data_IF_763537122608
#
_entry.id   IF_763537122608
#
_cell.length_a   1.000
_cell.length_b   1.000
_cell.length_c   1.000
_cell.angle_alpha   90.00
_cell.angle_beta   90.00
_cell.angle_gamma   90.00
#
_symmetry.space_group_name_H-M   'P 1'
#
loop_
_entity.id
_entity.type
_entity.pdbx_description
1 polymer ?
#
# COMPACT_ATOMS: atom_id res chain seq x y z
N UNK A 1 -17.32 18.38 -11.21
CA UNK A 1 -16.36 18.55 -10.05
C UNK A 1 -17.15 18.46 -9.03
N UNK A 2 -16.39 17.10 -8.40
CA UNK A 2 -16.93 16.61 -7.20
C UNK A 2 -16.22 16.58 -6.11
N UNK A 3 -17.51 17.44 -4.77
CA UNK A 3 -16.52 17.99 -3.69
C UNK A 3 -15.94 17.36 -2.93
N UNK A 4 -14.26 17.34 -2.74
CA UNK A 4 -13.60 16.47 -1.76
C UNK A 4 -13.64 17.17 -0.53
N UNK A 5 -14.62 16.84 0.36
CA UNK A 5 -14.89 16.78 1.61
C UNK A 5 -14.22 16.09 2.36
N UNK A 6 -13.75 16.18 3.53
CA UNK A 6 -12.73 15.75 4.63
C UNK A 6 -14.47 14.79 5.54
N UNK A 7 -14.22 13.32 4.57
CA UNK A 7 -14.80 12.85 4.52
C UNK A 7 -14.55 11.14 4.33
N UNK A 8 -15.24 9.88 5.15
CA UNK A 8 -14.54 8.81 3.99
C UNK A 8 -14.72 8.56 3.22
N UNK A 9 -14.14 8.38 1.95
CA UNK A 9 -14.24 7.63 0.79
C UNK A 9 -15.74 6.70 0.88
N UNK A 10 -16.74 6.63 -0.15
CA UNK A 10 -17.71 6.07 -0.04
C UNK A 10 -18.09 4.64 -0.09
N UNK A 11 -16.56 4.16 -0.96
CA UNK A 11 -16.21 2.97 -1.30
C UNK A 11 -14.98 2.78 -0.67
N UNK A 12 -14.86 2.84 0.71
CA UNK A 12 -13.73 2.31 1.11
C UNK A 12 -14.08 1.11 2.19
N UNK A 13 -13.29 0.11 1.95
CA UNK A 13 -13.90 -1.21 2.49
C UNK A 13 -13.10 -1.37 4.13
N UNK A 14 -12.22 -0.44 4.03
CA UNK A 14 -11.25 -0.56 5.61
C UNK A 14 -10.60 0.44 5.56
N UNK A 15 -10.04 1.21 7.29
CA UNK A 15 -9.46 2.31 7.56
C UNK A 15 -8.63 1.72 8.42
N UNK A 16 -7.50 2.50 8.25
CA UNK A 16 -6.20 2.29 9.45
C UNK A 16 -6.00 3.29 9.91
N UNK A 17 -5.69 3.46 11.10
CA UNK A 17 -5.43 4.39 11.97
C UNK A 17 -4.01 4.61 12.27
N UNK A 18 -3.32 5.35 12.23
CA UNK A 18 -1.87 5.72 12.97
C UNK A 18 -1.69 5.95 14.60
N UNK A 19 -0.92 4.77 14.87
CA UNK A 19 -0.71 4.31 16.16
C UNK A 19 -0.11 5.43 16.68
N UNK A 20 0.69 6.76 16.32
CA UNK A 20 1.63 7.57 16.09
C UNK A 20 0.81 8.68 16.67
N UNK A 21 -0.39 8.85 15.72
CA UNK A 21 -1.02 10.09 15.45
C UNK A 21 -2.60 9.73 14.95
N UNK A 22 -3.79 9.33 16.06
CA UNK A 22 -5.02 9.12 15.49
C UNK A 22 -5.60 9.86 14.92
N UNK A 23 -5.05 11.68 14.84
CA UNK A 23 -5.47 11.99 13.52
C UNK A 23 -5.51 11.52 11.85
N UNK A 24 -4.23 10.82 11.96
CA UNK A 24 -3.70 10.32 10.69
C UNK A 24 -4.48 9.20 10.35
N UNK A 25 -6.20 9.24 9.56
CA UNK A 25 -6.59 7.93 8.97
C UNK A 25 -6.66 7.92 7.53
N UNK A 26 -6.05 6.22 6.98
CA UNK A 26 -6.35 6.51 6.18
C UNK A 26 -7.08 5.57 5.56
N UNK A 27 -7.58 5.40 4.33
CA UNK A 27 -8.34 4.25 3.92
C UNK A 27 -8.60 3.33 3.02
N UNK A 28 -8.95 2.08 2.36
CA UNK A 28 -8.30 1.13 1.56
C UNK A 28 -9.62 1.50 0.62
N UNK A 29 -9.38 1.99 -0.44
CA UNK A 29 -10.46 1.68 -1.26
C UNK A 29 -10.08 0.76 -2.72
N UNK A 30 -10.61 -0.01 -3.03
CA UNK A 30 -10.93 -0.91 -4.30
C UNK A 30 -11.22 -0.42 -5.56
N UNK A 31 -9.50 -0.52 -6.28
CA UNK A 31 -10.00 0.31 -7.73
C UNK A 31 -10.08 -1.01 -8.58
N UNK A 32 -11.26 -1.44 -8.94
CA UNK A 32 -11.78 -2.16 -10.19
C UNK A 32 -10.88 -2.62 -10.81
N UNK A 33 -10.14 -1.01 -11.85
CA UNK A 33 -9.94 -0.78 -12.82
C UNK A 33 -8.37 -1.87 -13.09
N UNK A 34 -7.59 -2.23 -11.71
CA UNK A 34 -6.49 -2.53 -11.74
C UNK A 34 -6.43 -3.44 -11.12
N UNK A 35 -7.67 -4.13 -10.49
CA UNK A 35 -7.98 -5.10 -9.45
C UNK A 35 -6.57 -5.21 -8.19
N UNK A 36 -7.20 -3.74 -7.71
CA UNK A 36 -6.00 -3.59 -6.87
C UNK A 36 -6.72 -2.89 -5.34
N UNK A 37 -5.86 -2.87 -4.17
CA UNK A 37 -6.88 -1.63 -3.64
C UNK A 37 -5.32 -0.54 -3.43
N UNK A 38 -6.15 0.11 -3.32
CA UNK A 38 -4.95 1.71 -3.20
C UNK A 38 -5.57 2.39 -1.38
N UNK A 39 -4.20 2.82 -0.85
CA UNK A 39 -4.84 3.37 -0.17
C UNK A 39 -5.14 5.17 -0.53
N UNK A 40 -5.91 5.63 0.45
CA UNK A 40 -6.62 7.10 0.41
C UNK A 40 -6.63 8.03 1.78
N UNK A 41 -5.47 8.71 1.72
CA UNK A 41 -5.29 9.41 2.69
C UNK A 41 -3.42 9.85 3.05
N UNK A 42 -2.75 8.82 2.41
CA UNK A 42 -1.14 9.08 2.87
C UNK A 42 -0.97 10.36 1.88
N UNK A 43 -0.95 10.63 1.04
CA UNK A 43 -1.08 12.00 0.46
C UNK A 43 -1.26 13.28 1.06
N UNK A 44 -2.18 13.07 1.41
CA UNK A 44 -3.09 14.35 2.17
C UNK A 44 -2.14 14.52 3.70
N UNK A 45 -1.61 13.24 4.45
CA UNK A 45 -1.02 13.68 5.84
C UNK A 45 0.35 13.80 5.52
N UNK A 46 0.92 13.68 4.59
CA UNK A 46 2.04 13.38 4.81
C UNK A 46 2.82 13.81 3.19
N UNK A 47 2.60 14.10 2.31
CA UNK A 47 2.92 14.64 0.83
C UNK A 47 3.24 13.37 -0.03
N UNK A 48 3.26 12.43 0.39
CA UNK A 48 3.87 10.68 -0.12
C UNK A 48 2.84 10.30 -1.27
N UNK A 49 3.37 9.63 -1.82
CA UNK A 49 2.03 8.38 -2.65
C UNK A 49 1.70 7.59 -2.26
N UNK A 50 0.02 7.35 -2.57
CA UNK A 50 -0.74 6.55 -2.47
C UNK A 50 0.00 4.97 -2.63
N UNK A 51 0.08 3.84 -1.32
CA UNK A 51 0.28 2.24 -1.86
C UNK A 51 -1.18 1.93 -2.92
N UNK A 52 -0.15 1.18 -4.18
CA UNK A 52 -1.58 0.17 -4.85
C UNK A 52 -0.99 -1.52 -3.83
N UNK A 53 -1.77 -2.32 -3.93
CA UNK A 53 -1.83 -3.53 -3.18
C UNK A 53 -2.80 -4.33 -3.88
N UNK A 54 -1.93 -5.26 -4.82
CA UNK A 54 -2.55 -5.95 -5.73
C UNK A 54 -3.70 -7.27 -4.58
N UNK A 55 -5.13 -7.04 -5.64
CA UNK A 55 -6.06 -7.88 -4.49
C UNK A 55 -5.83 -9.03 -3.71
N UNK A 56 -4.72 -9.83 -5.22
CA UNK A 56 -4.59 -10.96 -4.42
C UNK A 56 -3.53 -11.62 -3.06
N UNK A 57 -2.93 -10.35 -2.44
CA UNK A 57 -1.99 -10.07 -2.00
C UNK A 57 -2.84 -9.62 -0.56
N UNK A 58 -3.79 -9.05 -0.40
CA UNK A 58 -4.70 -8.52 0.20
C UNK A 58 -6.05 -9.73 0.88
N UNK A 59 -6.23 -10.56 -0.42
CA UNK A 59 -7.12 -11.73 0.13
C UNK A 59 -6.15 -12.69 0.73
N UNK A 60 -4.96 -12.79 0.15
CA UNK A 60 -3.87 -14.24 1.03
C UNK A 60 -3.86 -13.63 2.29
N UNK A 61 -3.55 -12.64 3.09
CA UNK A 61 -3.34 -12.12 4.73
C UNK A 61 -3.74 -10.93 4.51
N UNK A 62 -4.65 -10.47 4.28
CA UNK A 62 -5.18 -8.95 4.99
C UNK A 62 -4.64 -8.34 6.04
N UNK A 63 -4.05 -9.38 7.53
CA UNK A 63 -3.34 -8.74 8.49
C UNK A 63 -1.94 -8.73 8.15
N UNK A 64 -1.42 -9.26 7.37
CA UNK A 64 -0.04 -8.78 7.57
C UNK A 64 -0.22 -7.42 6.45
N UNK A 65 -0.73 -7.34 5.25
CA UNK A 65 -0.96 -6.48 4.42
C UNK A 65 -1.14 -5.03 5.49
N UNK A 66 -1.90 -4.60 5.97
CA UNK A 66 -2.58 -3.92 7.37
C UNK A 66 -1.67 -3.88 7.77
N UNK A 67 -0.57 -4.63 8.51
CA UNK A 67 0.37 -4.20 9.43
C UNK A 67 1.53 -3.87 8.75
N UNK A 68 1.62 -4.03 7.57
CA UNK A 68 3.10 -3.12 6.95
C UNK A 68 2.58 -1.98 6.41
N UNK A 69 1.47 -1.78 6.09
CA UNK A 69 0.21 -0.41 5.72
C UNK A 69 0.76 0.24 7.14
N UNK A 70 0.44 -0.62 8.47
CA UNK A 70 0.53 0.47 9.70
C UNK A 70 1.87 1.02 9.84
N UNK A 71 3.37 -0.24 9.73
CA UNK A 71 4.58 0.43 9.70
C UNK A 71 5.29 1.33 9.22
N UNK A 72 4.56 1.12 7.72
CA UNK A 72 4.68 2.58 6.98
C UNK A 72 4.23 3.36 7.35
N UNK A 73 3.31 3.96 7.98
CA UNK A 73 2.93 4.81 8.11
C UNK A 73 3.46 5.50 9.57
N UNK A 74 3.94 4.75 10.36
CA UNK A 74 3.93 4.79 11.42
C UNK A 74 5.78 5.63 11.25
N UNK A 75 6.69 4.90 10.12
CA UNK A 75 7.77 5.65 9.60
C UNK A 75 7.52 6.86 9.05
N UNK A 76 6.61 7.36 8.55
CA UNK A 76 6.26 8.40 7.54
C UNK A 76 5.94 9.71 8.92
N UNK A 77 5.17 9.14 9.61
CA UNK A 77 4.68 10.67 11.06
C UNK A 77 6.44 10.56 11.93
N UNK A 78 7.26 9.50 11.93
CA UNK A 78 8.39 9.63 12.54
C UNK A 78 8.81 10.37 11.67
N UNK A 79 9.36 10.31 10.48
CA UNK A 79 10.00 11.69 9.45
C UNK A 79 9.27 12.87 9.31
N UNK A 80 7.74 12.72 9.52
CA UNK A 80 7.36 14.56 9.40
C UNK A 80 7.56 14.68 10.65
N UNK A 81 7.54 14.11 11.88
CA UNK A 81 7.95 14.64 13.29
C UNK A 81 9.16 15.05 13.21
N UNK A 82 10.48 14.75 12.66
CA UNK A 82 11.39 15.28 12.87
C UNK A 82 11.58 16.22 12.15
N UNK A 83 10.83 16.88 11.05
CA UNK A 83 11.10 17.22 10.05
C UNK A 83 12.40 16.80 8.60
N UNK A 84 12.20 15.21 8.94
CA UNK A 84 12.91 14.58 7.74
C UNK A 84 12.15 14.91 6.12
N UNK A 85 12.90 14.01 5.37
CA UNK A 85 12.78 13.46 4.10
C UNK A 85 12.20 11.87 4.18
N UNK A 86 11.45 11.69 3.96
CA UNK A 86 10.62 10.52 4.14
C UNK A 86 10.87 9.63 2.64
N UNK A 87 11.84 8.40 2.71
CA UNK A 87 11.85 8.04 1.19
C UNK A 87 11.39 6.48 1.46
N UNK A 88 10.51 5.89 0.60
CA UNK A 88 10.02 4.77 0.10
C UNK A 88 11.15 3.90 -0.11
N UNK A 89 11.48 2.71 0.58
CA UNK A 89 12.64 1.49 0.76
C UNK A 89 12.11 0.85 -0.26
N UNK A 90 13.19 1.27 -1.94
CA UNK A 90 12.61 0.21 -2.85
C UNK A 90 12.43 -1.30 -2.61
N UNK A 91 12.57 -1.95 -1.58
CA UNK A 91 12.30 -3.12 -1.24
C UNK A 91 12.72 -3.89 0.82
N UNK A 92 11.57 -3.98 1.09
CA UNK A 92 12.29 -4.41 2.46
C UNK A 92 11.64 -5.88 2.70
N UNK A 93 11.87 -6.20 3.77
CA UNK A 93 11.40 -7.90 4.17
C UNK A 93 10.38 -8.15 5.40
N UNK A 94 9.42 -8.87 5.52
CA UNK A 94 8.57 -9.10 6.47
C UNK A 94 8.39 -10.49 6.24
N UNK A 95 8.52 -11.08 7.25
CA UNK A 95 7.96 -12.80 7.36
C UNK A 95 8.79 -13.83 6.63
N UNK A 96 10.15 -13.48 6.14
CA UNK A 96 10.32 -14.40 4.73
C UNK A 96 10.30 -13.98 3.67
N UNK A 97 9.23 -12.98 3.61
CA UNK A 97 8.96 -12.09 1.85
C UNK A 97 9.31 -11.12 1.68
N UNK A 98 10.35 -10.74 0.68
CA UNK A 98 10.72 -9.96 0.30
C UNK A 98 9.71 -8.73 -0.38
N UNK A 99 9.06 -7.66 -0.02
CA UNK A 99 8.62 -6.57 -1.09
C UNK A 99 9.50 -5.61 -1.68
N UNK A 100 9.01 -5.37 -2.92
CA UNK A 100 9.30 -4.42 -3.36
C UNK A 100 8.30 -3.40 -3.59
N UNK A 101 8.74 -1.95 -3.80
CA UNK A 101 7.76 -0.80 -4.28
C UNK A 101 8.33 -0.19 -4.85
N UNK A 102 7.73 0.31 -6.19
CA UNK A 102 7.68 1.00 -7.22
C UNK A 102 6.66 2.07 -7.30
N UNK A 103 7.24 2.93 -8.42
CA UNK A 103 5.74 3.90 -8.93
C UNK A 103 5.09 3.15 -9.92
N UNK A 104 4.10 3.06 -10.06
CA UNK A 104 2.99 2.66 -11.71
C UNK A 104 1.83 3.51 -11.44
N UNK A 105 1.86 3.95 -12.34
CA UNK A 105 0.42 5.08 -12.15
C UNK A 105 0.13 6.11 -11.36
N UNK A 106 0.79 6.47 -10.84
CA UNK A 106 1.00 7.75 -9.98
C UNK A 106 0.48 7.49 -8.25
N UNK A 107 1.21 5.63 -8.23
CA UNK A 107 1.24 5.30 -6.87
C UNK A 107 2.29 4.55 -6.32
N UNK A 108 2.66 4.18 -5.44
CA UNK A 108 3.30 3.07 -5.06
C UNK A 108 3.22 1.47 -5.06
N UNK A 109 3.32 1.07 -5.84
CA UNK A 109 2.78 -0.52 -6.29
C UNK A 109 3.99 -1.48 -5.02
N UNK A 110 3.09 -2.41 -4.50
CA UNK A 110 3.36 -3.32 -3.54
C UNK A 110 3.68 -4.31 -4.16
N UNK A 111 4.51 -5.14 -4.20
CA UNK A 111 4.41 -6.77 -4.84
C UNK A 111 5.87 -7.70 -4.24
N UNK A 112 5.50 -8.73 -4.10
CA UNK A 112 6.36 -9.88 -3.56
C UNK A 112 7.34 -10.05 -4.77
N UNK A 113 8.90 -10.19 -4.28
CA UNK A 113 9.64 -10.39 -5.00
C UNK A 113 10.55 -11.41 -5.18
N UNK A 114 10.63 -12.10 -3.87
CA UNK A 114 11.16 -13.26 -3.66
C UNK A 114 10.73 -13.96 -2.09
N UNK A 115 10.56 -14.92 -1.73
CA UNK A 115 9.53 -15.60 -0.72
C UNK A 115 8.44 -16.05 -1.20
N UNK A 116 7.67 -17.33 -0.64
CA UNK A 116 6.69 -17.98 -0.74
C UNK A 116 5.45 -16.89 0.71
N UNK A 117 4.43 -16.45 -0.44
CA UNK A 117 3.03 -15.90 0.29
C UNK A 117 2.17 -17.40 0.61
N UNK A 118 2.02 -17.53 1.30
CA UNK A 118 1.62 -18.78 2.46
C UNK A 118 0.46 -19.57 1.12
N UNK A 119 0.67 -20.64 1.02
CA UNK A 119 0.02 -22.03 0.46
C UNK A 119 -1.01 -22.14 -0.64
N UNK A 120 -0.32 -22.91 -1.36
CA UNK A 120 -0.89 -23.77 -2.07
C UNK A 120 -2.51 -23.19 -3.68
N UNK A 121 -1.83 -21.55 -3.92
CA UNK A 121 -2.79 -21.98 -5.05
C UNK A 121 -2.09 -22.05 -6.64
N UNK A 122 -2.11 -22.68 -7.19
CA UNK A 122 -1.59 -23.06 -8.37
C UNK A 122 -0.20 -21.81 -9.04
N UNK A 123 0.86 -22.47 -9.87
CA UNK A 123 1.81 -22.12 -10.82
C UNK A 123 0.73 -21.30 -11.64
N UNK A 124 0.58 -19.67 -11.29
CA UNK A 124 0.53 -18.78 -12.61
C UNK A 124 1.43 -18.16 -12.43
N UNK A 125 2.46 -18.33 -13.21
CA UNK A 125 3.41 -17.34 -13.57
C UNK A 125 3.06 -16.57 -13.94
N UNK A 126 2.50 -15.41 -13.44
CA UNK A 126 2.34 -14.17 -13.69
C UNK A 126 3.58 -13.60 -15.16
N UNK A 127 4.30 -13.82 -15.92
CA UNK A 127 5.45 -13.70 -17.17
C UNK A 127 4.22 -12.07 -17.44
N UNK A 128 4.89 -11.27 -16.25
CA UNK A 128 5.27 -9.70 -17.13
C UNK A 128 6.29 -9.97 -18.50
N UNK A 129 5.77 -10.37 -19.27
CA UNK A 129 6.43 -10.29 -20.26
C UNK A 129 6.31 -8.22 -20.68
N UNK A 130 7.31 -7.89 -19.96
CA UNK A 130 8.39 -6.85 -20.66
C UNK A 130 8.28 -6.55 -22.33
N UNK A 131 7.82 -6.31 -22.91
CA UNK A 131 7.59 -5.83 -24.33
C UNK A 131 7.76 -4.29 -24.21
N UNK A 132 9.13 -3.76 -23.97
CA UNK A 132 9.78 -2.94 -24.43
C UNK A 132 10.18 -3.19 -26.04
N UNK A 133 9.36 -1.98 -26.72
CA UNK A 133 10.37 -1.89 -28.49
C UNK A 133 11.61 -2.15 -28.23
#
# INVERSE_FOLDING_TARGET
MGQMGTGEPLDAIASIENSRNPSQIIYLVYLRSENAFVTCGIQEHFAELELMIPAYLIMNDFQLVGSIISAILERLSEAKEKGGVFMYEPRFSVLDVTYSLAQYKGFMLMEPVEGQIGGEMGETAFSFTRDLE
#
